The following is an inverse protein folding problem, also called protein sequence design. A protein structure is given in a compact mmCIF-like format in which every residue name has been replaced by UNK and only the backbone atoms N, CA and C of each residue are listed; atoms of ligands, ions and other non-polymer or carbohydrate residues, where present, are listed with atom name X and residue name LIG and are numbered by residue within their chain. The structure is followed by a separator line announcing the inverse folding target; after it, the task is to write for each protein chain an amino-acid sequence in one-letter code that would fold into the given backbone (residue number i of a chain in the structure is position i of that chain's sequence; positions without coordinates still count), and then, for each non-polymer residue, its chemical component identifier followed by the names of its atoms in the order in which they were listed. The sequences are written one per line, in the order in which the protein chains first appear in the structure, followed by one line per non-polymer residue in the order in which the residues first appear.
data_IF_820373609734
#
_entry.id   IF_820373609734
#
_cell.length_a   1.000
_cell.length_b   1.000
_cell.length_c   1.000
_cell.angle_alpha   90.00
_cell.angle_beta   90.00
_cell.angle_gamma   90.00
#
_symmetry.space_group_name_H-M   'P 1'
#
loop_
_entity.id
_entity.type
_entity.pdbx_description
1 polymer ?
#
# COMPACT_ATOMS: atom_id res chain seq x y z
N UNK A 1 -1.88 -2.94 -8.83
CA UNK A 1 -1.73 -3.53 -7.40
C UNK A 1 -2.10 -4.73 -7.31
N UNK A 2 -1.36 -5.08 -6.10
CA UNK A 2 -2.05 -6.79 -6.79
C UNK A 2 -3.11 -7.08 -5.74
N UNK A 3 -4.20 -8.20 -6.50
CA UNK A 3 -5.09 -8.76 -5.73
C UNK A 3 -5.53 -8.76 -4.64
N UNK A 4 -6.12 -8.21 -3.84
CA UNK A 4 -6.43 -8.49 -2.26
C UNK A 4 -7.00 -9.64 -1.56
N UNK A 5 -7.32 -10.62 -2.62
CA UNK A 5 -7.08 -12.26 -3.24
C UNK A 5 -6.54 -12.78 -2.47
N UNK A 6 -5.24 -12.68 -3.19
CA UNK A 6 -3.91 -13.44 -3.07
C UNK A 6 -3.35 -13.98 -1.79
N UNK A 7 -3.02 -12.97 -0.94
CA UNK A 7 -3.11 -13.69 0.43
C UNK A 7 -4.61 -14.43 0.67
N UNK A 8 -5.38 -14.61 0.80
CA UNK A 8 -6.77 -15.65 1.11
C UNK A 8 -6.52 -16.88 0.22
N UNK A 9 -6.00 -16.54 -0.70
CA UNK A 9 -6.05 -17.92 -1.67
C UNK A 9 -4.29 -18.50 -1.10
N UNK A 10 -3.50 -18.40 -0.32
CA UNK A 10 -2.49 -18.91 0.21
C UNK A 10 -3.25 -19.48 1.27
N UNK A 11 -4.71 -19.11 1.63
CA UNK A 11 -4.77 -19.74 3.31
C UNK A 11 -6.23 -20.88 2.51
N UNK A 12 -5.85 -22.16 3.56
CA UNK A 12 -6.98 -22.96 3.42
C UNK A 12 -8.61 -23.10 2.81
N UNK A 13 -8.88 -21.72 2.99
CA UNK A 13 -10.38 -21.52 2.23
C UNK A 13 -10.10 -20.70 0.82
N UNK A 14 -9.49 -20.75 0.06
CA UNK A 14 -8.92 -20.08 -0.88
C UNK A 14 -10.40 -20.96 -1.92
N UNK A 15 -11.20 -21.93 -2.02
CA UNK A 15 -11.78 -22.71 -2.98
C UNK A 15 -13.75 -21.98 -3.08
N UNK A 16 -13.88 -20.75 -2.05
CA UNK A 16 -14.86 -20.11 -2.35
C UNK A 16 -15.29 -18.86 -2.06
N UNK A 17 -13.85 -18.51 -2.13
CA UNK A 17 -13.80 -17.16 -2.54
C UNK A 17 -13.97 -16.05 -3.55
N UNK A 18 -15.18 -15.05 -4.08
CA UNK A 18 -15.26 -14.91 -4.74
C UNK A 18 -15.06 -13.30 -5.21
N UNK A 19 -14.01 -12.75 -5.82
CA UNK A 19 -13.93 -11.04 -6.04
C UNK A 19 -14.88 -10.77 -6.14
N UNK A 20 -15.97 -9.57 -6.04
CA UNK A 20 -16.76 -8.68 -6.45
C UNK A 20 -16.21 -7.43 -6.68
N UNK A 21 -15.91 -7.03 -7.99
CA UNK A 21 -15.44 -5.85 -8.33
C UNK A 21 -16.58 -5.02 -9.28
N UNK A 22 -16.85 -4.07 -9.30
CA UNK A 22 -17.90 -2.81 -10.56
C UNK A 22 -17.35 -3.24 -12.04
N UNK A 23 -16.07 -2.87 -12.00
CA UNK A 23 -15.25 -3.29 -13.61
C UNK A 23 -15.70 -4.30 -13.92
N UNK A 24 -16.23 -3.88 -15.26
CA UNK A 24 -16.54 -5.14 -16.53
C UNK A 24 -14.63 -6.17 -16.84
N UNK A 25 -13.54 -6.01 -16.36
CA UNK A 25 -12.27 -5.99 -16.81
C UNK A 25 -11.63 -6.42 -15.29
N UNK A 26 -11.85 -8.00 -15.06
CA UNK A 26 -10.33 -8.29 -13.90
C UNK A 26 -9.45 -7.79 -14.31
N UNK A 27 -8.23 -7.70 -13.57
CA UNK A 27 -8.65 -6.57 -12.39
C UNK A 27 -8.05 -5.09 -12.77
N UNK A 28 -9.26 -4.60 -13.56
CA UNK A 28 -8.84 -3.26 -13.90
C UNK A 28 -9.09 -2.17 -12.28
N UNK A 29 -7.94 -1.88 -12.05
CA UNK A 29 -7.88 -1.34 -11.07
C UNK A 29 -8.75 0.26 -10.53
N UNK A 30 -9.82 0.33 -11.12
CA UNK A 30 -10.29 1.90 -12.00
C UNK A 30 -11.15 2.87 -10.89
N UNK A 31 -10.63 2.49 -9.54
CA UNK A 31 -10.63 3.32 -8.64
C UNK A 31 -9.16 4.04 -7.71
N UNK A 32 -9.42 4.82 -6.79
CA UNK A 32 -8.15 5.47 -6.49
C UNK A 32 -6.80 4.37 -6.99
N UNK A 33 -6.38 3.73 -6.74
CA UNK A 33 -5.52 2.64 -7.07
C UNK A 33 -4.92 2.73 -8.67
N UNK A 34 -6.13 3.25 -9.37
CA UNK A 34 -5.30 3.25 -10.99
C UNK A 34 -4.33 4.68 -11.06
N UNK A 35 -4.90 5.50 -10.03
CA UNK A 35 -4.07 6.57 -9.87
C UNK A 35 -2.92 7.12 -8.90
N UNK A 36 -2.56 5.81 -8.34
CA UNK A 36 -2.11 6.34 -7.12
C UNK A 36 -0.30 5.95 -7.84
N UNK A 37 0.35 7.20 -6.98
CA UNK A 37 1.67 7.07 -7.50
C UNK A 37 2.77 6.21 -6.55
N UNK A 38 2.05 4.95 -5.83
CA UNK A 38 2.59 4.13 -5.39
C UNK A 38 3.89 4.26 -4.80
N UNK A 39 4.00 5.67 -4.12
CA UNK A 39 5.07 6.30 -2.76
C UNK A 39 4.91 5.31 -1.62
N UNK A 40 5.62 4.81 -0.81
CA UNK A 40 5.54 3.91 0.36
C UNK A 40 6.57 4.39 1.52
N UNK A 41 5.80 5.07 2.71
CA UNK A 41 6.60 5.81 4.05
C UNK A 41 6.47 4.51 4.74
N UNK A 42 7.33 4.14 5.12
CA UNK A 42 7.32 3.10 6.71
C UNK A 42 6.94 3.63 8.35
N UNK A 43 6.91 4.97 7.89
CA UNK A 43 6.91 5.88 9.11
C UNK A 43 5.63 6.47 9.66
N UNK A 44 5.31 6.51 10.33
CA UNK A 44 4.12 6.76 11.85
C UNK A 44 4.05 7.09 12.66
N UNK A 45 2.94 7.61 13.33
CA UNK A 45 3.39 7.82 14.95
C UNK A 45 2.58 6.64 15.63
N UNK A 46 1.65 5.70 14.93
CA UNK A 46 0.77 4.50 15.10
C UNK A 46 2.21 3.49 15.00
N UNK A 47 2.03 2.57 15.79
CA UNK A 47 2.81 1.26 15.81
C UNK A 47 1.96 0.21 14.76
N UNK A 48 0.80 0.14 14.67
CA UNK A 48 -0.06 -0.34 13.78
C UNK A 48 0.23 -0.21 12.36
N UNK A 49 0.48 1.07 12.18
CA UNK A 49 0.62 1.19 10.46
C UNK A 49 2.08 1.07 9.89
N UNK A 50 3.07 1.49 10.84
CA UNK A 50 4.19 1.13 11.13
C UNK A 50 3.96 -0.59 10.55
N UNK A 51 3.49 -1.79 11.81
CA UNK A 51 3.83 -3.01 10.88
C UNK A 51 2.92 -3.25 9.89
N UNK A 52 1.91 -2.39 9.68
CA UNK A 52 1.01 -3.31 8.39
C UNK A 52 1.86 -2.61 7.10
N UNK A 53 2.69 -1.62 7.04
CA UNK A 53 3.20 -1.34 5.63
C UNK A 53 4.51 -1.99 5.20
N UNK A 54 5.01 -2.19 6.97
CA UNK A 54 6.14 -3.65 6.82
C UNK A 54 5.63 -4.47 6.20
N UNK A 55 4.46 -5.31 6.73
CA UNK A 55 3.99 -6.71 6.08
C UNK A 55 4.05 -6.27 4.53
N UNK A 56 3.22 -5.15 4.11
CA UNK A 56 2.83 -5.25 2.59
C UNK A 56 3.95 -4.76 1.77
N UNK A 57 5.11 -4.04 2.19
CA UNK A 57 6.69 -3.66 1.30
C UNK A 57 7.18 -5.06 1.68
N UNK A 58 7.23 -6.11 2.36
CA UNK A 58 7.67 -7.63 2.08
C UNK A 58 7.22 -8.19 1.18
N UNK A 59 5.79 -7.91 1.26
CA UNK A 59 4.91 -8.76 0.00
C UNK A 59 5.24 -8.50 -1.03
N UNK A 60 5.83 -7.16 -1.46
CA UNK A 60 5.15 -6.38 -3.10
C UNK A 60 6.90 -6.66 -3.36
N UNK A 61 8.16 -6.71 -2.15
CA UNK A 61 9.10 -7.14 -2.22
C UNK A 61 9.25 -8.62 -3.05
N UNK A 62 8.64 -10.01 -2.63
CA UNK A 62 8.70 -10.96 -2.43
C UNK A 62 8.08 -11.39 -3.79
N UNK A 63 7.33 -10.68 -4.42
CA UNK A 63 6.24 -10.79 -5.77
C UNK A 63 7.04 -10.25 -6.61
N UNK A 64 8.17 -9.56 -6.62
CA UNK A 64 8.92 -8.51 -7.59
C UNK A 64 8.63 -7.03 -7.82
N UNK A 65 7.42 -6.78 -7.33
CA UNK A 65 6.63 -5.42 -7.73
C UNK A 65 7.10 -4.12 -6.59
N UNK A 66 8.09 -4.50 -5.84
CA UNK A 66 9.06 -3.12 -5.06
C UNK A 66 10.20 -2.68 -5.68
N UNK A 67 9.92 -1.17 -5.68
CA UNK A 67 11.61 -0.77 -6.13
C UNK A 67 11.82 0.03 -5.08
N UNK A 68 12.93 -0.30 -4.33
CA UNK A 68 13.78 -0.05 -3.24
C UNK A 68 14.62 1.28 -3.60
N UNK A 69 13.95 2.33 -3.61
CA UNK A 69 14.77 3.80 -3.72
C UNK A 69 15.17 4.66 -2.43
N UNK A 70 14.73 4.10 -1.12
CA UNK A 70 14.75 5.16 -0.05
C UNK A 70 13.51 5.93 0.00
N UNK A 71 13.53 6.68 1.43
CA UNK A 71 12.42 7.91 1.35
C UNK A 71 13.09 8.92 2.00
N UNK A 72 12.99 10.41 1.63
CA UNK A 72 13.59 11.63 2.73
C UNK A 72 12.75 12.29 3.14
N UNK A 73 12.04 12.29 4.23
CA UNK A 73 10.92 13.78 4.79
C UNK A 73 11.84 14.61 4.80
N UNK A 74 11.54 15.82 4.35
CA UNK A 74 12.32 17.23 4.81
C UNK A 74 11.74 18.08 5.44
N UNK A 75 12.18 18.30 7.06
CA UNK A 75 11.55 19.65 7.49
C UNK A 75 12.05 21.12 6.80
N UNK A 76 11.56 22.27 6.96
CA UNK A 76 11.84 23.48 6.38
C UNK A 76 11.65 24.08 7.15
N UNK A 77 12.81 25.21 7.50
CA UNK A 77 13.33 26.17 8.54
C UNK A 77 11.58 26.36 9.68
N UNK A 78 10.59 26.73 8.57
CA UNK A 78 9.11 27.34 9.09
C UNK A 78 8.20 26.12 9.72
N UNK A 79 8.49 24.90 9.38
CA UNK A 79 7.32 23.78 9.75
C UNK A 79 7.24 23.52 11.44
N UNK A 80 8.11 24.26 12.08
CA UNK A 80 7.64 24.51 13.68
C UNK A 80 6.36 25.30 13.46
N UNK A 81 6.41 26.14 13.00
CA UNK A 81 5.51 27.56 13.17
C UNK A 81 3.69 26.66 12.39
N UNK A 82 2.55 26.22 12.95
CA UNK A 82 1.41 25.82 12.09
C UNK A 82 1.14 26.75 11.24
N UNK A 83 1.41 27.42 10.65
CA UNK A 83 0.74 28.81 10.21
C UNK A 83 0.12 29.17 10.99
N UNK A 84 0.39 29.67 12.07
CA UNK A 84 0.14 30.98 13.13
C UNK A 84 0.61 31.71 13.22
N UNK A 85 1.21 32.97 12.04
CA UNK A 85 0.26 33.77 12.38
C UNK A 85 -0.18 34.79 13.14
#
# INVERSE_FOLDING_TARGET
MLDRCSLLDDRTWSKKIVGLEKSSVIPSDIASTAHASDFVYNTTHDKLSNWTTAFSRKFYEDNGFFLKKGGLEICRKDDENDGKK
#
